data_IF_165019794470
#
_entry.id   IF_165019794470
#
_cell.length_a   1.000
_cell.length_b   1.000
_cell.length_c   1.000
_cell.angle_alpha   90.00
_cell.angle_beta   90.00
_cell.angle_gamma   90.00
#
_symmetry.space_group_name_H-M   'P 1'
#
loop_
_entity.id
_entity.type
_entity.pdbx_description
1 polymer ?
#
# COMPACT_ATOMS: atom_id res chain seq x y z
N UNK A 1 9.44 45.66 3.23
CA UNK A 1 10.90 46.15 3.94
C UNK A 1 9.54 46.72 5.52
N UNK A 2 10.17 46.70 6.95
CA UNK A 2 10.11 46.97 7.70
C UNK A 2 8.54 46.50 8.85
N UNK A 3 8.76 45.09 8.15
CA UNK A 3 7.71 44.14 8.77
C UNK A 3 8.39 43.66 10.36
N UNK A 4 7.37 43.83 11.06
CA UNK A 4 8.17 42.69 12.25
C UNK A 4 8.24 41.69 12.75
N UNK A 5 8.90 40.58 12.82
CA UNK A 5 8.73 38.96 12.53
C UNK A 5 9.19 38.39 13.97
N UNK A 6 8.87 38.28 14.61
CA UNK A 6 9.29 37.31 15.55
C UNK A 6 10.12 35.79 14.92
N UNK A 7 10.87 35.66 15.84
CA UNK A 7 12.34 34.63 15.34
C UNK A 7 12.74 33.82 16.63
N UNK A 8 13.03 32.67 16.36
CA UNK A 8 13.50 31.66 17.51
C UNK A 8 15.44 32.29 17.24
N UNK A 9 16.18 32.28 18.45
CA UNK A 9 17.25 32.27 18.48
C UNK A 9 17.71 30.80 18.45
N UNK A 10 18.33 30.17 18.01
CA UNK A 10 19.26 28.70 17.83
C UNK A 10 20.24 28.47 18.02
N UNK A 11 21.20 29.82 18.05
CA UNK A 11 23.17 29.90 18.23
C UNK A 11 23.21 31.20 18.50
N UNK A 12 24.62 31.61 19.55
CA UNK A 12 24.79 32.52 19.69
C UNK A 12 25.78 32.36 19.95
N UNK A 13 27.08 32.28 18.83
CA UNK A 13 28.48 32.30 19.51
C UNK A 13 29.08 33.93 19.35
N UNK A 14 29.53 33.82 20.55
CA UNK A 14 30.59 35.23 21.50
C UNK A 14 31.82 35.51 20.94
N UNK A 15 32.44 34.48 19.95
CA UNK A 15 33.68 34.84 19.71
C UNK A 15 33.44 35.39 18.21
N UNK A 16 32.64 34.66 17.42
CA UNK A 16 32.53 35.05 16.16
C UNK A 16 31.57 36.41 16.24
N UNK A 17 31.49 36.73 17.09
CA UNK A 17 29.55 37.68 17.23
C UNK A 17 28.57 37.45 16.56
N UNK A 18 28.18 35.72 16.07
CA UNK A 18 27.18 35.58 14.85
C UNK A 18 26.13 35.65 15.86
N UNK A 19 24.91 35.63 15.61
CA UNK A 19 23.63 35.20 16.15
C UNK A 19 23.00 34.17 15.21
N UNK A 20 22.53 33.32 14.97
CA UNK A 20 21.58 32.38 14.32
C UNK A 20 20.12 32.43 14.41
N UNK A 21 19.55 32.78 14.22
CA UNK A 21 17.94 33.11 14.53
C UNK A 21 17.23 31.96 13.40
N UNK A 22 16.10 31.50 13.53
CA UNK A 22 15.28 30.77 13.20
C UNK A 22 13.98 31.10 13.15
N UNK A 23 13.30 31.65 12.12
CA UNK A 23 11.57 31.92 11.61
C UNK A 23 10.63 30.89 11.27
N UNK A 24 11.23 29.68 10.80
CA UNK A 24 10.78 28.79 10.77
C UNK A 24 10.24 27.58 11.80
N UNK A 25 11.11 28.18 12.88
CA UNK A 25 10.81 27.71 15.05
C UNK A 25 9.65 28.16 15.27
N UNK A 26 9.69 29.79 14.84
CA UNK A 26 8.07 30.29 15.24
C UNK A 26 6.95 29.94 14.83
N UNK A 27 6.89 29.19 13.76
CA UNK A 27 5.52 28.53 13.22
C UNK A 27 5.45 27.15 13.74
N UNK A 28 4.25 26.76 14.51
CA UNK A 28 3.61 25.42 14.84
C UNK A 28 4.06 24.83 13.05
N UNK A 29 5.09 23.55 13.13
CA UNK A 29 5.12 22.58 12.23
C UNK A 29 4.01 21.94 11.85
N UNK A 30 3.66 21.99 10.85
CA UNK A 30 1.92 21.77 10.23
C UNK A 30 1.72 20.54 10.04
N UNK A 31 2.81 19.38 9.84
CA UNK A 31 3.17 17.75 10.53
C UNK A 31 3.11 17.41 11.79
N UNK A 32 3.09 18.33 13.19
CA UNK A 32 3.06 18.15 14.41
C UNK A 32 0.73 18.56 14.40
N UNK A 33 0.54 19.27 14.04
CA UNK A 33 -0.73 20.02 14.18
C UNK A 33 -1.25 18.83 13.01
N UNK A 34 -1.03 17.93 11.94
CA UNK A 34 -1.32 16.76 11.25
C UNK A 34 -1.64 15.66 12.34
N UNK A 35 -0.62 14.99 12.92
CA UNK A 35 -0.22 14.27 13.60
C UNK A 35 -1.42 14.19 14.78
N UNK A 36 -1.68 15.29 15.48
CA UNK A 36 -2.58 15.66 16.51
C UNK A 36 -4.14 15.32 15.92
N UNK A 37 -4.20 16.07 14.62
CA UNK A 37 -5.79 15.56 13.78
C UNK A 37 -5.63 14.33 13.51
N UNK A 38 -5.10 13.91 12.82
CA UNK A 38 -4.80 12.76 12.33
C UNK A 38 -4.15 11.60 12.82
N UNK A 39 -4.16 11.12 13.87
CA UNK A 39 -3.14 9.86 14.75
C UNK A 39 -2.89 8.73 13.47
N UNK A 40 -2.10 8.17 14.08
CA UNK A 40 -1.64 6.64 13.40
C UNK A 40 -2.58 5.92 13.42
N UNK A 41 -2.61 5.28 12.77
CA UNK A 41 -4.32 4.23 12.44
C UNK A 41 -5.38 4.57 12.13
N UNK A 42 -5.34 5.92 11.77
CA UNK A 42 -6.84 6.37 11.33
C UNK A 42 -6.74 6.29 9.98
N UNK A 43 -8.05 5.91 9.38
CA UNK A 43 -8.54 5.86 8.04
C UNK A 43 -9.10 7.21 7.74
N UNK A 44 -8.74 7.93 6.63
CA UNK A 44 -9.46 9.27 6.42
C UNK A 44 -9.63 9.20 4.59
N UNK A 45 -10.09 9.98 4.23
CA UNK A 45 -10.29 10.22 2.94
C UNK A 45 -9.42 11.16 2.12
N UNK A 46 -8.61 10.71 1.15
CA UNK A 46 -7.95 11.45 0.72
C UNK A 46 -7.92 11.83 -1.00
N UNK A 47 -7.31 12.88 -1.38
CA UNK A 47 -7.45 13.15 -3.24
C UNK A 47 -6.10 12.77 -3.68
N UNK A 48 -5.89 12.16 -4.47
CA UNK A 48 -4.57 12.13 -5.66
C UNK A 48 -4.57 13.23 -6.30
N UNK A 49 -3.26 13.91 -5.65
CA UNK A 49 -2.95 15.29 -5.90
C UNK A 49 -1.80 14.94 -7.15
N UNK A 50 -0.78 13.88 -7.65
CA UNK A 50 0.26 13.76 -8.01
C UNK A 50 0.21 12.03 -8.20
N UNK A 51 0.84 11.60 -8.94
CA UNK A 51 1.27 9.93 -9.31
C UNK A 51 3.05 9.88 -9.85
N UNK A 52 3.60 9.01 -9.52
CA UNK A 52 5.27 8.70 -9.79
C UNK A 52 4.91 7.04 -10.29
N UNK A 53 5.84 6.52 -10.73
CA UNK A 53 6.07 4.83 -11.10
C UNK A 53 5.72 4.29 -10.32
N UNK A 54 6.08 4.59 -8.83
CA UNK A 54 5.74 3.89 -7.56
C UNK A 54 5.37 4.30 -6.38
N UNK A 55 4.37 5.39 -6.86
CA UNK A 55 4.16 5.78 -5.27
C UNK A 55 2.92 6.52 -5.99
N UNK A 56 1.53 7.18 -5.15
CA UNK A 56 0.76 8.29 -5.12
C UNK A 56 1.37 9.46 -3.83
N UNK A 57 0.86 10.67 -4.72
CA UNK A 57 0.81 11.66 -3.53
C UNK A 57 -0.62 11.87 -3.52
N UNK A 58 -0.96 12.20 -1.93
CA UNK A 58 -2.54 12.18 -1.60
C UNK A 58 -2.19 13.22 -0.71
N UNK A 59 -3.14 14.25 -0.66
CA UNK A 59 -3.81 15.04 0.03
C UNK A 59 -4.98 14.89 0.82
N UNK A 60 -4.64 14.94 2.71
CA UNK A 60 -6.16 14.56 3.34
C UNK A 60 -6.70 15.77 3.67
N UNK A 61 -8.23 15.88 3.39
CA UNK A 61 -8.65 16.98 4.13
C UNK A 61 -8.05 18.33 3.74
N UNK A 62 -7.91 19.31 4.10
CA UNK A 62 -7.66 20.61 4.46
C UNK A 62 -5.74 20.56 4.34
N UNK A 63 -5.40 19.96 4.41
CA UNK A 63 -4.02 19.82 5.15
C UNK A 63 -3.05 19.88 3.40
N UNK A 64 -2.80 21.34 3.61
CA UNK A 64 -1.02 21.29 2.68
C UNK A 64 -0.19 20.32 2.17
N UNK A 65 -0.54 19.29 3.23
CA UNK A 65 0.97 17.91 3.20
C UNK A 65 0.49 17.01 2.37
N UNK A 66 1.42 17.07 1.47
CA UNK A 66 1.21 15.84 0.71
C UNK A 66 1.97 14.34 1.34
N UNK A 67 0.36 13.31 1.58
CA UNK A 67 1.07 11.87 2.03
C UNK A 67 1.59 11.14 0.78
N UNK A 68 2.93 10.22 1.24
CA UNK A 68 3.13 9.48 0.54
C UNK A 68 2.47 8.49 0.82
N UNK A 69 1.83 7.63 -0.58
CA UNK A 69 1.49 6.08 -0.69
C UNK A 69 2.55 5.53 -1.70
N UNK A 70 3.13 4.21 -1.30
CA UNK A 70 4.04 3.14 -1.63
C UNK A 70 2.73 2.08 -2.40
N UNK A 71 3.11 2.01 -4.30
CA UNK A 71 2.58 0.83 -4.77
C UNK A 71 2.38 -0.52 -4.00
N UNK A 72 3.09 -0.56 -2.86
CA UNK A 72 2.66 -1.79 -2.56
C UNK A 72 1.65 -1.65 -1.04
N UNK A 73 1.34 -0.46 -0.47
CA UNK A 73 0.61 0.02 -0.06
C UNK A 73 -0.26 0.19 -0.29
N UNK A 74 -0.35 0.35 -1.67
CA UNK A 74 -1.86 0.36 -2.50
C UNK A 74 -2.76 -0.74 -2.73
N UNK A 75 -1.78 -1.82 -2.74
CA UNK A 75 -3.23 -3.23 -3.32
C UNK A 75 -2.07 -4.53 -2.81
N UNK A 76 -2.70 -5.23 -2.41
CA UNK A 76 -2.18 -6.46 -2.45
C UNK A 76 -1.63 -7.76 -3.56
N UNK A 77 -2.51 -6.86 -4.43
CA UNK A 77 -1.75 -7.60 -6.00
C UNK A 77 -0.59 -7.61 -6.57
N UNK A 78 0.49 -8.63 -7.04
CA UNK A 78 1.38 -8.94 -7.53
C UNK A 78 2.50 -7.74 -8.65
N UNK A 79 0.89 -7.43 -9.32
CA UNK A 79 0.97 -6.18 -10.47
C UNK A 79 0.73 -4.70 -9.12
N UNK A 80 1.56 -4.26 -8.39
CA UNK A 80 0.99 -3.25 -8.15
C UNK A 80 1.55 -1.84 -8.61
N UNK A 81 2.17 -2.19 -9.69
CA UNK A 81 2.36 -0.79 -10.68
C UNK A 81 1.46 -0.30 -11.67
N UNK A 82 1.16 -1.32 -12.11
CA UNK A 82 -0.28 -1.51 -12.94
C UNK A 82 -1.70 -1.20 -12.46
N UNK A 83 -1.40 -0.84 -11.08
CA UNK A 83 -2.77 -0.27 -10.19
C UNK A 83 -2.65 1.15 -9.91
N UNK A 84 -1.29 1.56 -10.14
CA UNK A 84 -1.35 2.74 -9.91
C UNK A 84 -0.76 3.25 -11.44
N UNK A 85 -1.95 2.75 -12.32
CA UNK A 85 -2.29 3.39 -13.53
C UNK A 85 -3.81 3.87 -13.76
N UNK A 86 -4.53 2.93 -12.76
CA UNK A 86 -6.06 3.29 -12.86
C UNK A 86 -6.31 4.41 -11.70
N UNK A 87 -5.05 4.84 -10.98
CA UNK A 87 -5.99 6.19 -10.49
C UNK A 87 -5.11 7.25 -11.26
N UNK A 88 -6.03 8.57 -10.80
CA UNK A 88 -5.70 10.08 -11.56
C UNK A 88 -5.97 10.52 -10.38
N UNK A 89 -5.32 12.12 -11.16
CA UNK A 89 -5.07 13.24 -10.49
C UNK A 89 -6.66 13.58 -9.86
N UNK A 90 -7.30 14.04 -8.99
CA UNK A 90 -8.63 14.35 -8.28
C UNK A 90 -9.46 13.14 -7.55
N UNK A 91 -8.72 11.98 -7.84
CA UNK A 91 -9.46 10.43 -7.42
C UNK A 91 -9.45 10.68 -5.90
N UNK A 92 -10.64 10.32 -5.06
CA UNK A 92 -10.65 10.10 -4.33
C UNK A 92 -10.36 8.66 -3.63
N UNK A 93 -9.54 8.35 -2.57
CA UNK A 93 -9.29 7.16 -2.17
C UNK A 93 -9.38 7.15 -0.39
N UNK A 94 -9.60 6.03 0.04
CA UNK A 94 -9.31 5.85 1.29
C UNK A 94 -8.26 4.88 1.95
N UNK A 95 -7.25 6.19 2.93
CA UNK A 95 -6.19 5.64 3.08
C UNK A 95 -5.87 5.31 4.81
N UNK A 96 -5.05 4.57 5.59
CA UNK A 96 -4.68 4.55 6.36
C UNK A 96 -3.34 5.18 6.72
N UNK A 97 -3.34 5.89 7.51
CA UNK A 97 -2.13 6.56 8.35
C UNK A 97 -1.15 5.57 8.30
N UNK A 98 -0.16 5.28 8.04
CA UNK A 98 0.99 4.26 8.34
C UNK A 98 2.20 4.52 9.32
N UNK A 99 2.62 6.04 9.20
CA UNK A 99 3.73 6.52 9.40
C UNK A 99 4.02 8.14 9.72
N UNK A 100 4.24 9.21 10.14
CA UNK A 100 4.63 10.32 10.47
C UNK A 100 5.54 10.62 10.93
N UNK A 101 6.70 11.19 10.16
CA UNK A 101 8.09 11.65 10.14
C UNK A 101 7.84 12.96 10.09
N UNK A 102 7.96 13.66 11.49
CA UNK A 102 7.56 14.81 11.49
C UNK A 102 9.58 15.77 11.14
N UNK A 103 10.50 15.19 11.77
CA UNK A 103 11.62 15.64 11.04
C UNK A 103 11.82 15.49 9.80
N UNK A 104 11.47 14.38 9.28
CA UNK A 104 12.10 14.26 7.12
C UNK A 104 10.64 14.88 6.81
N UNK A 105 9.71 15.88 7.21
CA UNK A 105 8.30 16.33 7.02
C UNK A 105 7.49 15.10 5.73
N UNK A 106 7.65 13.62 6.30
CA UNK A 106 7.00 12.89 5.30
C UNK A 106 5.55 12.44 6.24
N UNK A 107 4.66 11.66 5.40
CA UNK A 107 3.55 11.22 5.87
C UNK A 107 3.15 9.99 5.22
N UNK A 108 3.69 8.50 5.84
CA UNK A 108 3.00 7.48 5.11
C UNK A 108 1.88 7.13 5.01
N UNK A 109 1.42 7.06 4.10
CA UNK A 109 -0.25 6.26 4.29
C UNK A 109 -0.26 4.96 3.58
N UNK A 110 -1.27 4.03 3.15
CA UNK A 110 -1.70 2.99 2.73
C UNK A 110 -2.90 2.61 2.41
N UNK A 111 -3.47 2.08 1.39
CA UNK A 111 -4.97 1.78 0.92
C UNK A 111 -5.19 0.67 1.45
N UNK A 112 -4.48 -0.65 0.71
CA UNK A 112 -4.15 -1.82 1.27
C UNK A 112 -4.99 -2.11 3.03
N UNK A 113 -4.44 -1.40 3.37
CA UNK A 113 -4.56 -1.30 5.18
C UNK A 113 -6.06 -0.97 5.71
N UNK A 114 -6.81 -0.37 4.53
CA UNK A 114 -7.93 -0.10 4.63
C UNK A 114 -8.81 -0.89 4.60
N UNK A 115 -8.05 -2.00 3.58
CA UNK A 115 -9.58 -3.47 2.95
C UNK A 115 -9.04 -4.96 4.09
N UNK A 116 -9.44 -5.77 4.42
CA UNK A 116 -9.33 -6.62 5.28
C UNK A 116 -8.71 -7.05 4.22
N UNK A 117 -6.99 -7.79 5.43
CA UNK A 117 -6.24 -8.88 4.46
C UNK A 117 -6.72 -9.95 3.36
N UNK A 118 -6.41 -9.68 2.70
CA UNK A 118 -7.04 -11.38 1.39
C UNK A 118 -6.45 -12.42 1.94
N UNK A 119 -5.14 -12.61 2.73
CA UNK A 119 -4.50 -13.31 3.68
C UNK A 119 -5.14 -14.04 5.14
N UNK A 120 -5.97 -13.02 5.53
CA UNK A 120 -6.58 -13.89 6.93
C UNK A 120 -8.20 -14.48 6.31
N UNK A 121 -8.43 -14.72 5.06
CA UNK A 121 -8.94 -15.70 4.88
C UNK A 121 -7.94 -17.56 4.99
N UNK A 122 -7.04 -17.16 4.75
CA UNK A 122 -5.87 -18.78 5.26
C UNK A 122 -5.73 -18.68 6.61
N UNK A 123 -6.08 -17.80 7.51
CA UNK A 123 -6.09 -17.95 9.19
C UNK A 123 -6.19 -19.09 9.52
N UNK A 124 -7.68 -19.44 8.87
CA UNK A 124 -8.02 -20.57 9.80
C UNK A 124 -7.81 -21.52 8.23
N UNK A 125 -7.22 -21.79 8.01
CA UNK A 125 -7.29 -23.06 7.07
C UNK A 125 -5.65 -24.05 7.36
N UNK A 126 -5.57 -24.93 6.80
CA UNK A 126 -4.56 -25.76 7.41
C UNK A 126 -3.76 -26.29 6.32
N UNK A 127 -2.72 -27.18 5.97
CA UNK A 127 -1.88 -27.38 5.06
C UNK A 127 -2.39 -28.91 5.18
N UNK A 128 -2.39 -29.27 3.40
CA UNK A 128 -3.52 -30.53 3.21
C UNK A 128 -5.22 -30.79 3.06
N UNK A 129 -5.33 -29.05 3.65
CA UNK A 129 -7.19 -28.46 3.33
C UNK A 129 -7.42 -28.69 1.87
N UNK A 130 -8.60 -29.21 1.76
CA UNK A 130 -8.98 -29.00 0.41
C UNK A 130 -9.87 -27.54 0.31
N UNK A 131 -9.09 -26.81 -0.83
CA UNK A 131 -10.53 -26.13 -1.12
C UNK A 131 -10.50 -25.63 -2.31
N UNK A 132 -11.89 -25.37 -2.78
CA UNK A 132 -12.55 -24.53 -3.86
C UNK A 132 -11.87 -23.24 -5.24
N UNK A 133 -11.23 -23.62 -5.68
CA UNK A 133 -10.63 -22.74 -6.90
C UNK A 133 -11.22 -22.40 -7.79
N UNK A 134 -11.26 -21.01 -8.63
CA UNK A 134 -12.15 -20.57 -9.86
C UNK A 134 -10.40 -20.76 -10.90
N UNK A 135 -10.44 -21.12 -11.59
CA UNK A 135 -9.45 -20.75 -12.88
C UNK A 135 -9.98 -19.79 -13.28
N UNK A 136 -8.90 -19.02 -13.35
CA UNK A 136 -8.32 -17.35 -14.01
C UNK A 136 -8.24 -17.48 -15.39
N UNK A 137 -7.20 -18.14 -15.30
CA UNK A 137 -6.42 -18.38 -16.79
C UNK A 137 -5.36 -19.61 -16.89
N UNK A 138 -4.62 -20.10 -17.89
CA UNK A 138 -4.36 -21.08 -18.07
C UNK A 138 -3.37 -21.00 -18.85
N UNK A 139 -1.70 -21.26 -18.23
CA UNK A 139 -0.60 -21.20 -19.21
C UNK A 139 0.36 -22.39 -19.22
N UNK A 140 1.58 -22.08 -20.29
CA UNK A 140 2.29 -23.38 -20.01
C UNK A 140 3.23 -23.65 -18.96
N UNK A 141 3.23 -22.98 -17.83
CA UNK A 141 3.66 -23.11 -16.77
C UNK A 141 3.27 -23.52 -15.94
N UNK A 142 1.56 -23.56 -15.75
CA UNK A 142 0.59 -23.88 -14.88
C UNK A 142 -0.80 -23.17 -15.16
N UNK A 143 -1.89 -23.28 -14.19
CA UNK A 143 -2.75 -22.38 -14.05
C UNK A 143 -2.87 -20.86 -12.98
N UNK A 144 -3.26 -20.18 -13.13
CA UNK A 144 -3.56 -18.85 -12.46
C UNK A 144 -5.15 -18.98 -12.03
N UNK A 145 -5.29 -19.42 -10.54
CA UNK A 145 -6.31 -19.90 -10.06
C UNK A 145 -6.85 -19.22 -8.86
N UNK A 146 -7.75 -18.76 -8.53
CA UNK A 146 -8.12 -17.55 -7.46
C UNK A 146 -9.30 -18.63 -6.49
N UNK A 147 -8.91 -18.56 -4.82
CA UNK A 147 -9.66 -18.93 -3.91
C UNK A 147 -11.60 -18.85 -3.88
N UNK A 148 -12.71 -19.65 -3.48
CA UNK A 148 -13.44 -18.70 -3.61
C UNK A 148 -13.58 -18.14 -2.64
N UNK A 149 -13.48 -16.50 -2.04
CA UNK A 149 -14.03 -15.98 -0.84
C UNK A 149 -12.13 -15.39 -0.79
N UNK A 150 -11.53 -15.29 -1.54
CA UNK A 150 -10.20 -14.83 -1.83
C UNK A 150 -9.92 -14.06 -2.64
N UNK A 151 -9.43 -12.85 -2.74
CA UNK A 151 -9.26 -11.91 -3.76
C UNK A 151 -8.08 -11.97 -4.49
N UNK A 152 -7.19 -12.84 -4.13
CA UNK A 152 -5.77 -13.12 -4.25
C UNK A 152 -5.68 -14.45 -5.38
N UNK A 153 -4.71 -14.37 -6.71
CA UNK A 153 -4.15 -15.03 -7.44
C UNK A 153 -3.11 -16.11 -7.27
N UNK A 154 -3.32 -17.41 -7.32
CA UNK A 154 -2.54 -17.82 -7.33
C UNK A 154 -2.00 -19.13 -8.26
N UNK A 155 -1.15 -19.91 -8.93
CA UNK A 155 -0.38 -19.98 -9.16
C UNK A 155 0.01 -21.60 -9.03
N UNK A 156 -0.60 -22.47 -9.78
CA UNK A 156 -0.63 -24.00 -9.73
C UNK A 156 0.22 -24.07 -10.77
N UNK A 157 1.57 -24.80 -10.51
CA UNK A 157 2.66 -25.10 -11.15
C UNK A 157 2.06 -26.72 -12.02
N UNK A 158 2.69 -26.55 -13.51
CA UNK A 158 2.22 -27.40 -14.00
C UNK A 158 2.70 -29.06 -13.48
N UNK A 159 3.64 -29.61 -12.52
CA UNK A 159 4.33 -30.50 -11.62
C UNK A 159 2.64 -30.63 -10.81
N UNK A 160 1.88 -29.91 -10.26
CA UNK A 160 1.12 -29.94 -9.34
C UNK A 160 -0.22 -30.24 -9.91
N UNK A 161 -0.08 -30.17 -11.41
CA UNK A 161 -1.77 -30.62 -11.88
C UNK A 161 -2.24 -31.88 -11.73
N UNK A 162 -1.49 -32.98 -12.26
CA UNK A 162 -1.63 -34.65 -12.26
C UNK A 162 -0.24 -35.08 -11.42
N UNK A 163 -0.09 -35.85 -10.77
CA UNK A 163 0.51 -37.36 -10.43
C UNK A 163 1.64 -37.95 -11.40
N UNK A 164 0.62 -38.03 -12.78
CA UNK A 164 1.40 -38.25 -14.41
C UNK A 164 1.59 -37.60 -14.58
N UNK A 165 2.96 -36.78 -15.36
CA UNK A 165 3.61 -35.86 -16.43
C UNK A 165 2.67 -35.42 -17.14
N UNK A 166 2.27 -36.76 -17.85
CA UNK A 166 2.07 -36.95 -19.12
C UNK A 166 0.04 -36.23 -19.16
N UNK A 167 -0.37 -36.13 -17.66
CA UNK A 167 -1.77 -35.79 -17.44
C UNK A 167 -1.84 -34.47 -17.03
N UNK A 168 -0.62 -34.13 -16.89
CA UNK A 168 0.01 -32.68 -16.16
C UNK A 168 -0.41 -31.94 -17.64
N UNK A 169 -1.44 -31.61 -17.89
CA UNK A 169 -1.64 -30.46 -19.33
C UNK A 169 -2.25 -29.56 -19.24
N UNK A 170 -2.29 -28.38 -18.64
CA UNK A 170 -2.78 -27.39 -18.84
C UNK A 170 -4.02 -27.04 -19.34
N UNK A 171 -3.73 -27.29 -20.82
CA UNK A 171 -4.85 -27.01 -21.72
C UNK A 171 -6.13 -27.97 -21.97
N UNK A 172 -5.92 -28.67 -20.82
CA UNK A 172 -7.41 -29.67 -20.47
C UNK A 172 -8.34 -28.90 -19.91
N UNK A 173 -7.85 -27.76 -18.61
CA UNK A 173 -8.80 -26.73 -17.95
C UNK A 173 -9.16 -25.73 -18.80
N UNK A 174 -10.40 -25.26 -18.86
CA UNK A 174 -10.83 -24.02 -19.50
C UNK A 174 -11.08 -23.18 -18.33
N UNK A 175 -11.00 -21.48 -18.95
CA UNK A 175 -11.43 -20.38 -17.85
C UNK A 175 -12.75 -20.51 -17.18
N UNK A 176 -12.67 -20.25 -15.87
CA UNK A 176 -13.81 -20.05 -14.96
C UNK A 176 -14.31 -21.50 -14.51
N UNK A 177 -13.43 -22.60 -14.88
CA UNK A 177 -13.40 -23.76 -14.20
C UNK A 177 -13.21 -23.67 -13.08
N UNK A 178 -14.38 -24.94 -11.88
CA UNK A 178 -13.82 -24.85 -10.54
C UNK A 178 -13.01 -26.02 -10.57
N UNK A 179 -12.41 -26.24 -9.42
CA UNK A 179 -11.63 -27.56 -9.37
C UNK A 179 -10.81 -27.29 -7.43
N UNK A 180 -11.02 -28.66 -6.86
CA UNK A 180 -10.85 -28.55 -5.91
C UNK A 180 -8.62 -29.06 -5.86
N UNK A 181 -8.40 -28.11 -4.85
CA UNK A 181 -6.99 -28.12 -4.74
C UNK A 181 -6.66 -28.33 -3.00
N UNK A 182 -5.61 -28.97 -2.71
CA UNK A 182 -4.86 -29.13 -1.61
C UNK A 182 -4.44 -27.81 -1.21
N UNK A 183 -4.08 -27.22 -0.05
CA UNK A 183 -2.87 -26.01 0.25
C UNK A 183 -1.86 -27.18 0.69
N UNK A 184 -0.61 -26.73 -0.27
CA UNK A 184 0.51 -27.24 0.20
C UNK A 184 1.56 -26.50 0.92
N UNK A 185 1.19 -25.16 0.91
CA UNK A 185 2.04 -24.62 2.19
C UNK A 185 1.60 -23.64 2.55
N UNK A 186 1.72 -22.80 3.62
CA UNK A 186 1.22 -21.57 4.08
C UNK A 186 2.42 -20.96 4.68
N UNK A 187 3.38 -19.83 4.12
CA UNK A 187 4.56 -19.41 4.65
C UNK A 187 3.53 -17.78 5.30
#
# INVERSE_FOLDING_TARGET
VGQEISCVITDINKESRRIAISFKLTQENPFTSFSKKYPLDTICEGIVVSKNEYSLFIKIGESEIDCFCHCNDLTYSTDAEKELENYKKGDKIQVKILDIKIDEQKVRVGHRQTKPDPFDWFKDKKINQTITVKIVSTDNKGLIVKPEGCDLNFQIKKSQIAINAADARPSRFTGNERIDCAIESLD
#
